data_IF_365705005666
#
_entry.id   IF_365705005666
#
_cell.length_a   1.000
_cell.length_b   1.000
_cell.length_c   1.000
_cell.angle_alpha   90.00
_cell.angle_beta   90.00
_cell.angle_gamma   90.00
#
_symmetry.space_group_name_H-M   'P 1'
#
loop_
_entity.id
_entity.type
_entity.pdbx_description
1 polymer ?
#
# COMPACT_ATOMS: atom_id res chain seq x y z
N UNK A 1 4.09 -24.27 4.97
CA UNK A 1 3.00 -24.06 4.77
C UNK A 1 3.22 -22.60 3.20
N UNK A 2 3.09 -23.08 2.32
CA UNK A 2 3.51 -22.20 1.41
C UNK A 2 2.50 -21.18 0.78
N UNK A 3 2.31 -20.07 1.93
CA UNK A 3 1.80 -19.05 1.73
C UNK A 3 1.40 -18.35 0.30
N UNK A 4 0.34 -18.45 -0.66
CA UNK A 4 -0.27 -17.81 -1.67
C UNK A 4 -0.18 -16.48 -1.43
N UNK A 5 0.38 -15.63 -2.41
CA UNK A 5 -0.03 -14.28 -2.18
C UNK A 5 -1.47 -13.83 -2.85
N UNK A 6 -2.53 -13.75 -1.97
CA UNK A 6 -4.08 -13.32 -2.28
C UNK A 6 -3.91 -11.69 -2.41
N UNK A 7 -4.86 -11.24 -3.16
CA UNK A 7 -4.48 -9.74 -3.25
C UNK A 7 -5.53 -9.14 -2.30
N UNK A 8 -5.21 -8.33 -1.70
CA UNK A 8 -5.76 -7.69 -0.43
C UNK A 8 -7.33 -7.04 -1.31
N UNK A 9 -7.02 -6.50 -2.20
CA UNK A 9 -7.76 -5.50 -3.09
C UNK A 9 -8.27 -6.28 -3.93
N UNK A 10 -10.03 -6.47 -4.33
CA UNK A 10 -10.21 -7.40 -5.20
C UNK A 10 -10.80 -6.09 -6.10
N UNK A 11 -10.19 -5.57 -6.76
CA UNK A 11 -10.70 -3.83 -7.35
C UNK A 11 -10.63 -4.27 -8.52
N UNK A 12 -11.77 -3.68 -9.87
CA UNK A 12 -11.41 -3.59 -10.83
C UNK A 12 -10.43 -2.82 -11.35
N UNK A 13 -9.52 -3.55 -12.43
CA UNK A 13 -8.17 -2.94 -13.06
C UNK A 13 -8.66 -1.62 -13.39
N UNK A 14 -10.19 -1.05 -14.11
CA UNK A 14 -10.16 0.56 -14.20
C UNK A 14 -10.99 1.26 -12.95
N UNK A 15 -10.84 1.09 -12.32
CA UNK A 15 -11.89 1.29 -11.16
C UNK A 15 -11.75 2.98 -10.82
N UNK A 16 -10.58 2.99 -10.90
CA UNK A 16 -10.58 5.10 -11.36
C UNK A 16 -10.85 5.43 -12.20
N UNK A 17 -10.96 5.18 -13.66
CA UNK A 17 -12.14 5.48 -14.01
C UNK A 17 -13.32 5.71 -13.92
N UNK A 18 -13.97 4.72 -13.58
CA UNK A 18 -15.54 4.98 -12.84
C UNK A 18 -15.35 5.52 -11.45
N UNK A 19 -14.78 5.56 -11.11
CA UNK A 19 -14.62 6.74 -9.64
C UNK A 19 -14.43 8.45 -10.00
N UNK A 20 -13.86 8.50 -10.93
CA UNK A 20 -13.47 9.69 -11.47
C UNK A 20 -13.91 10.22 -12.55
N UNK A 21 -15.05 10.30 -13.08
CA UNK A 21 -15.80 10.68 -13.84
C UNK A 21 -15.35 12.09 -14.62
N UNK A 22 -15.75 12.93 -13.68
CA UNK A 22 -14.78 14.27 -14.16
C UNK A 22 -13.33 14.38 -14.60
N UNK A 23 -12.52 13.76 -13.98
CA UNK A 23 -11.29 13.78 -14.04
C UNK A 23 -10.92 13.09 -15.45
N UNK A 24 -11.84 12.28 -15.98
CA UNK A 24 -11.69 10.36 -16.95
C UNK A 24 -13.01 10.82 -17.64
N UNK A 25 -13.56 11.76 -18.42
CA UNK A 25 -14.95 11.77 -19.33
C UNK A 25 -14.97 10.98 -19.88
N UNK A 26 -13.70 10.19 -20.50
CA UNK A 26 -14.13 9.48 -21.73
C UNK A 26 -13.83 8.08 -21.34
N UNK A 27 -13.47 7.68 -20.07
CA UNK A 27 -12.93 6.37 -19.24
C UNK A 27 -11.89 6.26 -19.89
N UNK A 28 -10.91 6.73 -20.48
CA UNK A 28 -9.90 6.53 -21.21
C UNK A 28 -8.40 7.05 -20.64
N UNK A 29 -7.11 6.85 -20.84
CA UNK A 29 -5.84 7.18 -19.93
C UNK A 29 -5.72 6.81 -18.33
N UNK A 30 -6.31 6.22 -17.95
CA UNK A 30 -6.21 5.13 -16.83
C UNK A 30 -4.60 4.45 -16.27
N UNK A 31 -4.73 4.19 -15.11
CA UNK A 31 -3.28 3.68 -15.17
C UNK A 31 -2.93 2.68 -15.56
N UNK A 32 -3.86 1.70 -15.92
CA UNK A 32 -3.59 0.56 -16.84
C UNK A 32 -3.56 0.53 -18.35
N UNK A 33 -4.11 1.99 -19.05
CA UNK A 33 -4.00 2.35 -20.23
C UNK A 33 -2.70 1.70 -20.95
N UNK A 34 -2.95 1.02 -22.49
CA UNK A 34 -1.81 0.68 -22.78
C UNK A 34 -1.04 2.09 -23.45
N UNK A 35 0.26 2.12 -23.24
CA UNK A 35 1.20 3.34 -24.19
C UNK A 35 2.18 2.21 -25.50
N UNK A 36 1.01 2.75 -26.39
CA UNK A 36 1.35 2.66 -27.68
C UNK A 36 2.65 3.56 -27.59
N UNK A 37 4.02 3.09 -27.50
CA UNK A 37 4.87 3.92 -27.87
C UNK A 37 5.83 2.75 -28.25
N UNK A 38 7.07 3.42 -28.91
CA UNK A 38 8.19 2.34 -29.37
C UNK A 38 9.70 3.09 -29.15
N UNK A 39 10.30 2.74 -28.20
CA UNK A 39 9.91 1.50 -27.32
C UNK A 39 9.40 1.54 -26.18
N UNK A 40 8.53 0.61 -26.03
CA UNK A 40 7.57 0.51 -25.08
C UNK A 40 7.41 1.20 -24.18
N UNK A 41 7.01 2.48 -23.61
CA UNK A 41 7.67 3.07 -22.08
C UNK A 41 6.37 2.73 -21.51
N UNK A 42 6.87 1.88 -20.59
CA UNK A 42 5.68 1.39 -19.26
C UNK A 42 5.96 1.86 -18.20
N UNK A 43 5.38 2.83 -17.85
CA UNK A 43 5.04 3.82 -16.50
C UNK A 43 5.20 2.89 -15.52
N UNK A 44 5.55 2.81 -14.29
CA UNK A 44 6.20 2.41 -13.22
C UNK A 44 4.06 2.77 -12.65
N UNK A 45 3.96 2.55 -11.90
CA UNK A 45 2.28 3.25 -10.88
C UNK A 45 2.82 4.53 -10.28
N UNK A 46 4.25 4.91 -9.44
CA UNK A 46 4.88 5.78 -9.21
C UNK A 46 4.68 6.65 -9.51
N UNK A 47 5.66 6.42 -11.15
CA UNK A 47 5.76 7.71 -12.41
C UNK A 47 4.60 7.88 -12.90
N UNK A 48 3.23 7.27 -13.25
CA UNK A 48 1.73 7.38 -13.67
C UNK A 48 0.84 8.24 -12.70
N UNK A 49 1.52 8.22 -11.08
CA UNK A 49 0.52 9.01 -10.02
C UNK A 49 1.30 10.49 -9.97
N UNK A 50 2.96 10.58 -10.11
CA UNK A 50 3.78 11.95 -10.78
C UNK A 50 3.15 12.26 -11.56
N UNK A 51 3.21 11.95 -12.49
CA UNK A 51 2.66 12.35 -14.21
C UNK A 51 1.13 13.14 -13.90
N UNK A 52 0.30 12.35 -12.79
CA UNK A 52 -1.10 13.20 -13.47
C UNK A 52 -0.90 14.64 -11.58
N UNK A 53 -0.10 14.22 -10.97
CA UNK A 53 -0.42 15.58 -9.91
C UNK A 53 0.52 16.39 -10.10
N UNK A 54 2.02 16.15 -10.74
CA UNK A 54 2.63 17.01 -10.80
C UNK A 54 2.98 17.85 -12.71
N UNK A 55 1.16 17.50 -13.41
CA UNK A 55 1.06 17.80 -14.74
C UNK A 55 0.71 19.55 -14.51
N UNK A 56 0.56 20.17 -15.89
CA UNK A 56 0.45 21.53 -16.31
C UNK A 56 -0.94 21.87 -15.44
N UNK A 57 -1.73 20.31 -15.67
CA UNK A 57 -3.06 20.58 -15.72
C UNK A 57 -3.18 20.62 -14.31
N UNK A 58 -3.76 21.29 -13.79
CA UNK A 58 -4.34 21.70 -12.31
C UNK A 58 -5.50 20.37 -11.41
N UNK A 59 -6.43 20.28 -12.44
CA UNK A 59 -7.46 19.50 -11.97
C UNK A 59 -7.24 18.18 -11.45
N UNK A 60 -6.23 16.93 -11.44
CA UNK A 60 -5.63 15.94 -10.90
C UNK A 60 -5.41 16.26 -9.36
N UNK A 61 -4.51 17.31 -9.42
CA UNK A 61 -4.01 17.41 -7.75
C UNK A 61 -4.93 18.47 -6.99
N UNK A 62 -5.96 19.20 -7.62
CA UNK A 62 -6.96 20.27 -7.00
C UNK A 62 -8.34 19.07 -6.71
N UNK A 63 -8.03 18.14 -7.41
CA UNK A 63 -9.57 16.89 -6.57
C UNK A 63 -8.93 15.98 -5.45
N UNK A 64 -9.56 16.10 -5.06
CA UNK A 64 -9.24 16.23 -3.03
C UNK A 64 -9.71 14.58 -3.13
N UNK A 65 -10.85 13.94 -3.83
CA UNK A 65 -11.18 12.78 -3.22
C UNK A 65 -10.28 11.88 -3.75
N UNK A 66 -9.95 12.47 -5.74
CA UNK A 66 -8.51 11.84 -6.29
C UNK A 66 -6.85 11.38 -5.49
N UNK A 67 -6.58 12.68 -4.46
CA UNK A 67 -5.68 12.80 -3.64
C UNK A 67 -5.80 11.83 -2.52
N UNK A 68 -6.76 11.41 -1.84
CA UNK A 68 -6.97 10.76 -0.75
C UNK A 68 -6.93 9.60 -1.33
N UNK A 69 -7.85 8.83 -2.06
CA UNK A 69 -7.85 7.53 -2.82
C UNK A 69 -6.24 7.40 -3.29
N UNK A 70 -5.44 7.96 -3.84
CA UNK A 70 -4.10 7.85 -4.09
C UNK A 70 -3.22 7.02 -2.74
N UNK A 71 -3.55 8.31 -2.02
CA UNK A 71 -3.00 8.27 -0.84
C UNK A 71 -3.49 6.97 0.08
N UNK A 72 -4.62 6.88 0.16
CA UNK A 72 -4.68 5.33 0.40
C UNK A 72 -4.39 4.28 0.18
N UNK A 73 -4.21 3.85 -1.42
CA UNK A 73 -3.25 3.07 -1.92
C UNK A 73 -2.37 2.97 -1.52
N UNK A 74 -1.38 3.90 -1.48
CA UNK A 74 0.20 4.09 -1.02
C UNK A 74 0.43 3.63 -0.17
N UNK A 75 -1.26 3.68 1.35
CA UNK A 75 -0.58 2.88 2.61
C UNK A 75 -0.89 1.75 2.74
N UNK A 76 -2.07 1.01 2.13
CA UNK A 76 -2.51 -0.28 1.91
C UNK A 76 -1.54 -1.08 1.06
N UNK A 77 -0.42 -0.69 0.24
CA UNK A 77 0.44 -1.19 -0.10
C UNK A 77 1.40 -1.41 1.21
N UNK A 78 2.12 0.12 1.56
CA UNK A 78 2.74 0.09 2.59
C UNK A 78 2.81 -1.22 3.69
N UNK A 79 1.04 -1.24 4.00
CA UNK A 79 0.20 -2.38 5.20
C UNK A 79 0.92 -3.53 4.87
N UNK A 80 0.52 -3.63 3.86
CA UNK A 80 0.58 -5.50 2.75
C UNK A 80 2.07 -5.83 3.05
N UNK A 81 3.01 -4.81 2.15
CA UNK A 81 4.13 -5.25 2.67
C UNK A 81 5.23 -5.30 4.06
N UNK A 82 4.58 -4.60 4.84
CA UNK A 82 4.68 -5.01 6.45
C UNK A 82 4.43 -6.27 7.18
N UNK A 83 3.12 -6.18 7.12
CA UNK A 83 2.10 -7.56 7.37
C UNK A 83 3.01 -9.05 6.77
N UNK A 84 3.74 -8.98 5.01
CA UNK A 84 3.91 -9.82 4.71
C UNK A 84 5.75 -9.97 5.53
N UNK A 85 6.72 -9.04 5.61
CA UNK A 85 7.47 -9.20 6.18
C UNK A 85 7.71 -9.47 7.55
N UNK A 86 6.37 -8.88 8.45
CA UNK A 86 6.31 -9.27 10.07
C UNK A 86 6.19 -10.87 9.60
N UNK A 87 4.87 -11.34 8.88
CA UNK A 87 4.72 -12.86 9.07
C UNK A 87 5.78 -14.02 8.22
N UNK A 88 6.70 -13.31 7.40
CA UNK A 88 8.21 -14.04 7.17
C UNK A 88 8.52 -13.72 8.03
N UNK A 89 9.14 -12.73 8.92
CA UNK A 89 10.08 -13.02 10.20
C UNK A 89 9.32 -13.87 11.26
N UNK A 90 8.30 -14.01 11.53
CA UNK A 90 7.86 -14.92 12.62
C UNK A 90 7.54 -16.20 12.03
N UNK A 91 7.32 -16.81 10.84
CA UNK A 91 7.08 -18.17 10.19
C UNK A 91 8.70 -18.28 10.12
N UNK A 92 9.85 -18.16 9.85
CA UNK A 92 10.91 -17.79 8.62
C UNK A 92 11.81 -18.70 9.95
N UNK A 93 11.72 -18.52 11.47
CA UNK A 93 12.56 -19.11 12.31
C UNK A 93 11.78 -20.28 13.49
N UNK A 94 10.73 -20.42 13.48
CA UNK A 94 9.61 -21.68 14.02
C UNK A 94 8.59 -21.79 13.47
N UNK A 95 8.08 -22.85 13.11
CA UNK A 95 6.84 -23.37 12.51
C UNK A 95 5.39 -22.68 14.19
N UNK A 96 5.63 -21.36 13.94
CA UNK A 96 4.78 -20.84 15.49
C UNK A 96 3.54 -20.99 15.16
N UNK A 97 2.44 -21.67 16.08
CA UNK A 97 1.11 -21.71 15.78
C UNK A 97 0.69 -20.57 16.15
N UNK A 98 -1.02 -20.06 16.08
CA UNK A 98 -1.70 -18.97 16.48
C UNK A 98 -1.46 -18.86 17.80
N UNK A 99 -1.58 -20.22 18.67
CA UNK A 99 -1.61 -19.67 20.06
C UNK A 99 -0.50 -19.17 21.13
N UNK A 100 0.64 -19.64 20.06
CA UNK A 100 2.30 -19.27 20.56
C UNK A 100 2.19 -17.61 20.22
N UNK A 101 1.60 -17.25 18.90
CA UNK A 101 1.82 -15.77 18.75
C UNK A 101 0.54 -15.25 20.22
N UNK A 102 -0.76 -15.22 20.22
CA UNK A 102 -1.35 -14.53 21.30
C UNK A 102 -0.88 -14.64 22.76
N UNK A 103 -0.04 -15.59 22.82
CA UNK A 103 0.79 -16.02 24.24
C UNK A 103 1.91 -14.65 24.00
N UNK A 104 2.79 -14.83 22.92
CA UNK A 104 4.06 -13.50 22.64
C UNK A 104 2.81 -12.38 23.23
N UNK A 105 2.08 -12.23 22.63
CA UNK A 105 1.10 -11.27 22.79
C UNK A 105 1.00 -10.40 24.25
N UNK A 106 0.07 -11.47 25.16
CA UNK A 106 -0.08 -11.25 26.19
C UNK A 106 0.92 -11.18 27.44
N UNK A 107 2.02 -12.23 27.21
CA UNK A 107 2.83 -11.91 27.67
C UNK A 107 4.00 -10.64 27.42
N UNK A 108 3.99 -9.62 26.16
CA UNK A 108 4.35 -8.46 25.73
C UNK A 108 5.81 -8.70 25.66
N UNK A 109 6.24 -9.48 24.90
CA UNK A 109 7.46 -9.69 24.11
C UNK A 109 8.14 -8.81 23.06
N UNK A 110 9.28 -8.06 24.36
CA UNK A 110 9.96 -6.92 23.82
C UNK A 110 10.16 -7.22 22.14
N UNK A 111 10.47 -8.13 21.96
CA UNK A 111 11.32 -8.85 20.62
C UNK A 111 10.42 -9.11 19.25
N UNK A 112 8.81 -9.75 20.01
CA UNK A 112 7.74 -9.65 19.32
C UNK A 112 6.91 -7.93 18.99
N UNK A 113 6.65 -7.24 20.04
CA UNK A 113 6.76 -5.86 20.13
C UNK A 113 7.50 -4.94 19.01
N UNK A 114 8.71 -5.16 19.36
CA UNK A 114 9.57 -4.15 18.08
C UNK A 114 9.47 -5.07 16.96
N UNK A 115 9.25 -6.26 16.66
CA UNK A 115 8.68 -6.48 15.06
C UNK A 115 7.63 -5.66 14.46
N UNK A 116 6.86 -5.95 15.37
CA UNK A 116 5.23 -5.53 14.85
C UNK A 116 5.47 -4.10 14.53
N UNK A 117 6.39 -3.28 15.49
CA UNK A 117 6.73 -1.37 15.32
C UNK A 117 7.28 -1.25 14.11
N UNK A 118 7.81 -2.40 13.38
CA UNK A 118 8.43 -2.57 12.27
C UNK A 118 7.69 -2.56 10.84
N UNK A 119 6.27 -3.00 10.88
CA UNK A 119 5.30 -3.24 10.11
C UNK A 119 4.60 -2.01 9.65
N UNK A 120 4.64 -1.27 10.63
CA UNK A 120 3.95 0.69 10.68
C UNK A 120 4.82 1.41 10.27
N UNK A 121 5.81 1.32 10.50
CA UNK A 121 7.29 2.03 10.53
C UNK A 121 7.04 3.36 8.43
N UNK A 122 6.85 1.94 7.30
CA UNK A 122 6.82 2.34 6.62
C UNK A 122 5.62 3.67 6.15
N UNK A 123 4.78 3.08 7.00
CA UNK A 123 3.37 4.52 6.87
C UNK A 123 3.48 5.92 7.63
N UNK A 124 3.04 7.01 7.11
CA UNK A 124 3.26 8.49 7.26
C UNK A 124 2.71 8.80 8.72
N UNK A 125 2.93 8.97 10.04
CA UNK A 125 2.14 9.46 10.59
C UNK A 125 1.69 8.17 11.67
N UNK A 126 2.14 7.48 11.46
CA UNK A 126 1.63 6.18 12.37
C UNK A 126 2.94 5.83 13.30
N UNK A 127 4.41 7.12 13.66
CA UNK A 127 5.34 6.70 14.42
C UNK A 127 4.28 6.38 15.69
N UNK A 128 4.49 4.82 16.56
CA UNK A 128 3.74 4.13 17.38
C UNK A 128 3.72 5.10 18.49
N UNK A 129 2.70 5.78 18.86
CA UNK A 129 2.43 6.70 19.96
C UNK A 129 3.11 6.02 20.97
N UNK A 130 3.22 4.91 21.50
CA UNK A 130 3.52 4.01 22.71
C UNK A 130 5.06 4.00 22.46
N UNK A 131 6.39 4.56 22.17
CA UNK A 131 7.63 5.52 21.84
C UNK A 131 7.46 6.08 22.38
N UNK A 132 7.51 5.97 23.98
CA UNK A 132 8.04 7.85 24.39
C UNK A 132 9.16 8.04 24.01
N UNK A 133 8.96 8.87 23.45
CA UNK A 133 10.70 10.00 22.72
C UNK A 133 11.32 9.86 24.23
N UNK A 134 12.57 9.15 24.47
CA UNK A 134 12.69 9.89 25.92
C UNK A 134 13.69 10.91 25.56
#
# INVERSE_FOLDING_TARGET
MNVKEAPIANRQEHFNLLCFPTLFPTGQYGEHHPRQSYPAQTLSFSEYIISRLLNKDSQFRRNHSYCLYYYALKINKALKTGIYNLLKTLMGNVGQTVAEILEKLNVLDEQFEGNLSTMLAPIRGTNQYWFHVK
#
